data_IF_547258455251
#
_entry.id   IF_547258455251
#
_cell.length_a   1.000
_cell.length_b   1.000
_cell.length_c   1.000
_cell.angle_alpha   90.00
_cell.angle_beta   90.00
_cell.angle_gamma   90.00
#
_symmetry.space_group_name_H-M   'P 1'
#
loop_
_entity.id
_entity.type
_entity.pdbx_description
1 polymer ?
#
# COMPACT_ATOMS: atom_id res chain seq x y z
N UNK A 1 13.96 -21.71 -9.47
CA UNK A 1 15.24 -20.50 -9.61
C UNK A 1 15.19 -20.04 -10.43
N UNK A 2 15.52 -21.21 -11.91
CA UNK A 2 16.00 -20.63 -12.99
C UNK A 2 14.43 -20.38 -13.66
N UNK A 3 13.64 -20.68 -13.84
CA UNK A 3 12.26 -20.76 -14.23
C UNK A 3 11.45 -19.20 -14.09
N UNK A 4 11.63 -18.99 -12.77
CA UNK A 4 11.23 -17.60 -12.15
C UNK A 4 12.18 -16.44 -12.89
N UNK A 5 13.37 -16.71 -12.83
CA UNK A 5 14.28 -15.40 -13.35
C UNK A 5 13.74 -15.40 -14.84
N UNK A 6 13.31 -16.23 -15.54
CA UNK A 6 12.93 -16.24 -16.89
C UNK A 6 11.00 -15.66 -17.18
N UNK A 7 11.06 -16.14 -16.00
CA UNK A 7 9.34 -15.95 -15.97
C UNK A 7 8.51 -14.16 -15.61
N UNK A 8 9.74 -14.05 -14.70
CA UNK A 8 9.20 -12.68 -14.05
C UNK A 8 8.45 -11.28 -14.33
N UNK A 9 8.46 -11.36 -15.96
CA UNK A 9 9.08 -10.59 -16.49
C UNK A 9 7.40 -10.83 -17.41
N UNK A 10 7.38 -12.24 -17.64
CA UNK A 10 6.59 -12.85 -18.86
C UNK A 10 6.43 -12.48 -20.26
N UNK A 11 5.70 -11.91 -20.72
CA UNK A 11 5.61 -11.17 -21.98
C UNK A 11 5.51 -9.66 -22.19
N UNK A 12 5.32 -8.98 -20.54
CA UNK A 12 5.34 -7.06 -20.32
C UNK A 12 6.15 -6.85 -21.81
N UNK A 13 5.49 -5.38 -21.88
CA UNK A 13 5.61 -4.27 -22.87
C UNK A 13 7.19 -3.53 -21.67
N UNK A 14 8.24 -3.59 -22.48
CA UNK A 14 9.39 -2.57 -22.08
C UNK A 14 8.87 -0.99 -22.16
N UNK A 15 7.77 -0.69 -21.95
CA UNK A 15 7.04 0.70 -22.21
C UNK A 15 7.92 2.16 -22.02
N UNK A 16 8.66 2.27 -21.46
CA UNK A 16 9.60 3.49 -21.83
C UNK A 16 10.15 3.37 -23.11
N UNK A 17 10.93 2.48 -23.57
CA UNK A 17 11.44 2.32 -24.76
C UNK A 17 10.73 2.30 -25.82
N UNK A 18 9.69 1.45 -25.90
CA UNK A 18 8.76 1.61 -26.82
C UNK A 18 7.62 3.02 -27.14
N UNK A 19 7.63 3.90 -26.01
CA UNK A 19 7.09 5.09 -26.15
C UNK A 19 8.25 6.04 -26.25
N UNK A 20 9.44 5.81 -26.18
CA UNK A 20 10.89 6.56 -26.54
C UNK A 20 10.89 6.11 -27.98
N UNK A 21 10.24 4.80 -28.57
CA UNK A 21 10.46 5.09 -30.17
C UNK A 21 9.20 5.68 -30.76
N UNK A 22 8.09 5.06 -30.98
CA UNK A 22 6.81 5.54 -31.05
C UNK A 22 7.27 6.90 -31.25
N UNK A 23 7.07 7.96 -30.24
CA UNK A 23 7.65 9.00 -30.21
C UNK A 23 8.64 9.62 -31.46
N UNK A 24 8.95 9.16 -32.33
CA UNK A 24 9.96 8.58 -33.24
C UNK A 24 9.57 8.29 -34.67
N UNK A 25 8.32 8.29 -34.37
CA UNK A 25 7.75 6.94 -35.26
C UNK A 25 7.25 8.39 -36.77
N UNK A 26 7.93 7.59 -37.93
CA UNK A 26 7.70 7.79 -39.42
C UNK A 26 6.73 6.84 -39.85
N UNK A 27 5.26 7.32 -39.82
CA UNK A 27 4.35 6.04 -40.45
C UNK A 27 4.64 5.99 -42.68
N UNK A 28 5.33 6.34 -42.74
CA UNK A 28 5.89 6.54 -44.24
C UNK A 28 6.91 5.65 -43.91
N UNK A 29 8.07 5.37 -42.87
CA UNK A 29 9.44 5.14 -43.09
C UNK A 29 9.58 3.37 -42.30
N UNK A 30 8.64 3.47 -41.52
CA UNK A 30 9.14 2.62 -40.55
C UNK A 30 8.05 3.20 -39.34
N UNK A 31 6.74 1.55 -39.18
CA UNK A 31 5.83 1.08 -37.88
C UNK A 31 7.01 0.80 -37.08
N UNK A 32 6.92 1.28 -35.53
CA UNK A 32 6.91 0.77 -34.38
C UNK A 32 6.15 -0.19 -34.07
N UNK A 33 6.22 -1.60 -34.18
CA UNK A 33 5.73 -2.62 -33.50
C UNK A 33 5.83 -2.84 -31.87
N UNK A 34 4.72 -3.18 -31.06
CA UNK A 34 4.66 -3.24 -29.86
C UNK A 34 5.56 -4.41 -29.94
N UNK A 35 5.16 -5.67 -30.44
CA UNK A 35 5.78 -7.03 -30.43
C UNK A 35 7.15 -6.77 -29.87
N UNK A 36 8.28 -5.68 -30.74
CA UNK A 36 9.66 -5.32 -30.65
C UNK A 36 10.48 -5.16 -29.43
N UNK A 37 8.90 -4.90 -28.64
CA UNK A 37 9.35 -4.00 -27.64
C UNK A 37 9.09 -5.37 -26.27
N UNK A 38 8.20 -6.40 -26.27
CA UNK A 38 8.01 -7.04 -25.67
C UNK A 38 8.89 -8.69 -24.80
N UNK A 39 8.88 -8.70 -23.75
CA UNK A 39 9.83 -9.89 -23.30
C UNK A 39 9.35 -11.15 -23.98
N UNK A 40 10.37 -12.14 -24.50
CA UNK A 40 10.28 -13.19 -25.14
C UNK A 40 9.34 -14.40 -24.26
N UNK A 41 9.16 -14.41 -23.00
CA UNK A 41 8.19 -15.08 -22.55
C UNK A 41 9.61 -16.58 -21.49
N UNK A 42 8.13 -17.36 -21.54
CA UNK A 42 7.22 -17.42 -21.35
C UNK A 42 6.31 -16.53 -19.77
N UNK A 43 4.98 -16.26 -20.23
CA UNK A 43 4.03 -15.98 -18.93
C UNK A 43 4.60 -16.59 -17.71
N UNK A 44 4.09 -16.24 -16.42
CA UNK A 44 4.26 -16.81 -15.23
C UNK A 44 3.62 -18.35 -15.39
N UNK A 45 4.51 -19.55 -14.77
CA UNK A 45 3.77 -21.05 -15.43
C UNK A 45 3.18 -21.17 -13.86
N UNK A 46 3.25 -20.57 -12.66
CA UNK A 46 2.84 -21.25 -11.14
C UNK A 46 2.59 -19.79 -10.62
N UNK A 47 1.63 -20.14 -9.54
CA UNK A 47 1.04 -19.16 -8.80
C UNK A 47 2.40 -18.15 -8.10
N UNK A 48 3.50 -18.91 -8.06
CA UNK A 48 5.28 -18.41 -7.26
C UNK A 48 5.16 -17.15 -8.13
N UNK A 49 5.48 -17.57 -9.26
CA UNK A 49 5.97 -16.82 -10.60
C UNK A 49 5.07 -15.94 -10.83
N UNK A 50 3.69 -15.58 -10.74
CA UNK A 50 3.10 -14.83 -10.77
C UNK A 50 2.97 -13.83 -9.39
N UNK A 51 3.34 -14.18 -8.22
CA UNK A 51 3.19 -13.40 -7.16
C UNK A 51 4.70 -12.66 -7.27
N UNK A 52 5.63 -12.84 -8.03
CA UNK A 52 7.09 -12.76 -8.18
C UNK A 52 6.94 -11.28 -8.98
N UNK A 53 6.57 -11.97 -10.37
CA UNK A 53 5.86 -10.89 -11.17
C UNK A 53 5.40 -9.57 -10.58
N UNK A 54 3.85 -9.65 -9.70
CA UNK A 54 3.56 -8.57 -9.27
C UNK A 54 4.50 -7.76 -8.39
N UNK A 55 5.11 -7.96 -7.05
CA UNK A 55 6.19 -8.16 -6.35
C UNK A 55 7.19 -7.49 -7.02
N UNK A 56 7.60 -7.71 -7.85
CA UNK A 56 8.47 -6.90 -8.91
C UNK A 56 8.29 -5.50 -9.47
N UNK A 57 6.72 -5.77 -10.02
CA UNK A 57 6.52 -4.76 -10.36
C UNK A 57 6.20 -3.46 -9.83
N UNK A 58 5.14 -3.61 -8.74
CA UNK A 58 5.04 -3.19 -7.52
C UNK A 58 6.30 -2.27 -6.53
N UNK A 59 7.38 -3.41 -6.43
CA UNK A 59 8.56 -3.09 -6.12
C UNK A 59 9.19 -1.48 -6.68
N UNK A 60 9.53 -1.49 -7.75
CA UNK A 60 10.40 -1.16 -9.32
C UNK A 60 9.15 0.29 -9.08
N UNK A 61 8.14 0.14 -9.46
CA UNK A 61 7.20 1.52 -9.50
C UNK A 61 6.92 2.35 -8.11
N UNK A 62 6.95 1.56 -7.01
CA UNK A 62 7.30 2.02 -5.87
C UNK A 62 8.61 3.14 -5.46
N UNK A 63 9.54 2.86 -5.91
CA UNK A 63 10.69 3.34 -5.87
C UNK A 63 10.84 4.76 -6.17
N UNK A 64 9.83 5.23 -7.03
CA UNK A 64 9.69 6.41 -7.88
C UNK A 64 8.25 7.12 -6.81
N UNK A 65 8.01 6.95 -6.24
CA UNK A 65 6.47 7.19 -5.44
C UNK A 65 7.22 8.57 -4.67
N UNK A 66 6.86 9.35 -5.06
CA UNK A 66 6.92 10.78 -4.25
C UNK A 66 5.20 10.83 -3.89
N UNK A 67 5.32 11.55 -2.30
CA UNK A 67 4.91 11.66 -1.00
C UNK A 67 3.40 10.32 -0.98
N UNK A 68 4.16 9.18 -0.47
CA UNK A 68 3.59 8.00 -0.09
C UNK A 68 2.12 7.98 0.89
N UNK A 69 1.28 8.81 0.61
CA UNK A 69 -0.19 8.88 1.62
C UNK A 69 -0.48 7.20 1.03
N UNK A 70 -1.25 6.75 2.24
CA UNK A 70 -1.69 5.56 2.40
C UNK A 70 -2.92 5.14 1.09
N UNK A 71 -3.58 6.37 0.65
CA UNK A 71 -4.59 6.34 -0.61
C UNK A 71 -3.83 6.29 -1.75
N UNK A 72 -2.47 7.34 -2.03
CA UNK A 72 -1.59 7.12 -3.17
C UNK A 72 -0.91 5.55 -3.16
N UNK A 73 -0.16 4.94 -2.53
CA UNK A 73 -0.10 3.62 -2.19
C UNK A 73 -0.84 2.56 -2.30
N UNK A 74 -2.37 2.64 -1.78
CA UNK A 74 -3.39 1.96 -2.78
C UNK A 74 -3.63 1.78 -3.74
N UNK A 75 -3.54 2.87 -4.67
CA UNK A 75 -3.86 3.42 -6.09
C UNK A 75 -3.24 2.60 -7.26
N UNK A 76 -1.51 3.19 -6.58
CA UNK A 76 -0.58 2.69 -6.95
C UNK A 76 -0.64 1.26 -7.37
N UNK A 77 -0.39 0.56 -6.17
CA UNK A 77 -0.78 -1.07 -6.35
C UNK A 77 -1.16 -1.45 -6.79
N UNK A 78 -2.69 -0.64 -6.65
CA UNK A 78 -3.98 -1.17 -7.60
C UNK A 78 -4.19 -0.93 -9.03
N UNK A 79 -3.39 0.11 -9.71
CA UNK A 79 -3.01 0.30 -11.02
C UNK A 79 -2.40 -0.52 -11.67
N UNK A 80 -1.02 -1.28 -10.83
CA UNK A 80 0.08 -2.11 -11.38
C UNK A 80 -0.57 -3.22 -11.49
N UNK A 81 -1.35 -3.90 -10.72
CA UNK A 81 -1.75 -5.88 -10.54
C UNK A 81 -2.89 -5.44 -11.56
N UNK A 82 -3.84 -4.21 -11.56
CA UNK A 82 -4.63 -4.32 -12.44
C UNK A 82 -4.50 -3.92 -14.42
N UNK A 83 -3.16 -3.65 -14.34
CA UNK A 83 -2.64 -3.63 -15.45
C UNK A 83 -2.12 -4.35 -15.98
N UNK A 84 -1.50 -5.19 -15.62
CA UNK A 84 -0.57 -6.86 -15.32
C UNK A 84 -1.68 -7.62 -15.88
N UNK A 85 -3.24 -7.87 -14.96
CA UNK A 85 -4.15 -8.69 -15.37
C UNK A 85 -4.49 -8.32 -16.81
N UNK A 86 -4.92 -7.30 -16.98
CA UNK A 86 -5.64 -6.74 -18.26
C UNK A 86 -4.83 -6.90 -19.91
N UNK A 87 -2.75 -6.70 -19.17
CA UNK A 87 -2.05 -7.35 -20.28
C UNK A 87 -2.08 -9.11 -20.47
N UNK A 88 -3.00 -9.68 -19.79
CA UNK A 88 -3.31 -11.05 -19.92
C UNK A 88 -1.97 -11.59 -19.28
N UNK A 89 -0.82 -11.18 -18.55
CA UNK A 89 0.21 -11.77 -18.05
C UNK A 89 0.14 -12.86 -17.06
N UNK A 90 -1.38 -13.23 -16.20
CA UNK A 90 -1.30 -13.88 -15.48
C UNK A 90 -2.35 -15.13 -16.08
N UNK A 91 -2.39 -15.11 -17.35
CA UNK A 91 -3.57 -16.30 -18.10
C UNK A 91 -2.78 -17.69 -17.76
N UNK A 92 -1.85 -17.77 -18.08
CA UNK A 92 -0.69 -19.20 -17.95
C UNK A 92 -0.76 -19.73 -16.16
N UNK A 93 -1.42 -18.73 -15.64
CA UNK A 93 -0.92 -18.91 -14.13
C UNK A 93 -2.18 -19.59 -13.21
N UNK A 94 -2.25 -20.33 -12.05
CA UNK A 94 -3.58 -20.20 -11.44
C UNK A 94 -4.08 -19.24 -10.41
N UNK A 95 -3.65 -18.39 -10.43
CA UNK A 95 -4.00 -17.01 -9.22
C UNK A 95 -5.44 -16.41 -9.91
N UNK A 96 -6.32 -16.82 -8.76
CA UNK A 96 -7.84 -16.10 -8.51
C UNK A 96 -7.95 -14.94 -8.10
N UNK A 97 -8.86 -13.75 -9.01
CA UNK A 97 -9.26 -12.59 -8.49
C UNK A 97 -9.00 -12.94 -7.03
N UNK A 98 -9.15 -13.60 -6.44
CA UNK A 98 -9.34 -13.51 -4.56
C UNK A 98 -8.01 -13.87 -4.25
N UNK A 99 -7.11 -14.20 -5.22
CA UNK A 99 -5.68 -14.70 -4.64
C UNK A 99 -5.15 -12.68 -4.67
N UNK A 100 -5.37 -12.34 -6.01
CA UNK A 100 -5.44 -11.30 -6.60
C UNK A 100 -5.18 -9.99 -5.36
N UNK A 101 -6.71 -9.94 -4.98
CA UNK A 101 -6.88 -9.45 -3.87
C UNK A 101 -6.11 -9.40 -1.97
N UNK A 102 -6.11 -10.15 -1.91
CA UNK A 102 -5.06 -10.70 -0.71
C UNK A 102 -4.13 -10.42 -0.99
N UNK A 103 -3.09 -11.01 -2.29
CA UNK A 103 -1.76 -10.03 -2.73
C UNK A 103 -1.47 -8.48 -2.85
N UNK A 104 -2.77 -7.69 -3.05
CA UNK A 104 -2.61 -6.42 -3.68
C UNK A 104 -2.96 -5.82 -1.44
N UNK A 105 -3.94 -6.46 -0.85
CA UNK A 105 -3.71 -6.14 0.36
C UNK A 105 -2.71 -5.96 1.25
N UNK A 106 -1.80 -7.18 1.05
CA UNK A 106 -0.51 -7.66 1.51
C UNK A 106 0.76 -6.46 0.71
N UNK A 107 0.25 -6.50 -0.23
CA UNK A 107 1.65 -5.43 -0.61
C UNK A 107 1.30 -3.88 -0.36
N UNK A 108 0.14 -3.40 -0.13
CA UNK A 108 -0.65 -2.09 0.59
C UNK A 108 0.08 -2.37 1.94
N UNK A 109 -0.40 -3.08 2.93
CA UNK A 109 0.61 -3.43 4.12
C UNK A 109 2.17 -2.86 3.99
N UNK A 110 2.67 -3.56 3.57
CA UNK A 110 4.02 -3.62 3.22
C UNK A 110 4.62 -2.73 3.02
N UNK A 111 4.24 -1.69 1.85
CA UNK A 111 4.53 -0.82 1.52
C UNK A 111 4.06 1.04 2.55
N UNK A 112 2.78 0.38 3.33
CA UNK A 112 2.44 1.49 4.52
C UNK A 112 3.44 1.18 5.22
N UNK A 113 4.16 0.44 5.37
CA UNK A 113 5.02 0.03 6.84
C UNK A 113 7.03 0.95 6.53
N UNK A 114 7.05 0.50 5.01
CA UNK A 114 7.89 1.04 4.83
C UNK A 114 8.02 2.39 4.30
N UNK A 115 7.18 3.28 3.83
CA UNK A 115 7.02 4.60 3.51
C UNK A 115 6.80 5.43 5.51
N UNK A 116 6.01 4.68 5.95
CA UNK A 116 5.51 5.66 7.22
C UNK A 116 7.15 5.17 8.33
N UNK A 117 7.89 4.23 8.29
CA UNK A 117 9.42 4.52 8.63
C UNK A 117 10.13 5.32 8.17
N UNK A 118 9.68 5.41 7.12
CA UNK A 118 10.79 7.27 6.56
C UNK A 118 10.41 8.67 6.78
N UNK A 119 9.00 8.44 7.16
CA UNK A 119 8.78 10.24 8.04
C UNK A 119 9.56 10.13 9.26
N UNK A 120 10.61 11.49 8.98
CA UNK A 120 11.51 12.02 9.74
C UNK A 120 10.26 12.67 11.00
N UNK A 121 9.72 11.98 12.52
CA UNK A 121 9.73 12.87 13.30
C UNK A 121 9.97 14.54 13.11
N UNK A 122 9.54 15.60 13.20
CA UNK A 122 9.42 16.70 13.23
C UNK A 122 10.66 16.71 14.93
N UNK A 123 12.06 16.98 14.45
CA UNK A 123 12.72 17.36 15.57
C UNK A 123 12.24 18.00 16.44
N UNK A 124 11.53 18.67 17.61
CA UNK A 124 11.49 18.87 18.67
C UNK A 124 12.58 19.93 18.99
N UNK A 125 12.79 21.02 17.84
CA UNK A 125 14.24 22.25 18.19
C UNK A 125 14.12 22.72 19.49
N UNK A 126 14.75 22.11 20.23
CA UNK A 126 14.84 22.52 21.51
C UNK A 126 15.86 23.72 21.19
N UNK A 127 15.02 25.28 21.48
CA UNK A 127 15.61 26.30 22.19
C UNK A 127 14.56 27.62 22.09
N UNK A 128 15.07 28.06 23.28
CA UNK A 128 14.06 29.50 24.10
C UNK A 128 12.98 29.63 24.01
N UNK A 129 13.07 29.71 25.61
CA UNK A 129 11.42 29.85 25.90
C UNK A 129 10.57 30.82 25.60
N UNK A 130 9.40 30.85 26.44
CA UNK A 130 8.08 31.84 26.67
C UNK A 130 7.76 30.55 27.35
N UNK A 131 7.15 30.68 28.43
CA UNK A 131 6.21 30.38 29.12
C UNK A 131 4.84 30.91 28.95
N UNK A 132 4.08 29.21 28.64
CA UNK A 132 2.65 29.52 28.67
C UNK A 132 2.78 27.88 29.40
N UNK A 133 1.35 28.58 30.50
CA UNK A 133 0.67 27.62 31.60
C UNK A 133 -0.09 26.62 30.84
N UNK A 134 0.62 25.14 31.07
CA UNK A 134 -0.55 24.11 31.48
C UNK A 134 -1.66 24.12 32.06
N UNK A 135 -2.76 23.72 31.86
CA UNK A 135 -4.01 23.93 32.53
C UNK A 135 -3.63 22.49 33.72
N UNK A 136 -3.78 22.91 34.85
CA UNK A 136 -4.23 22.04 36.26
C UNK A 136 -5.18 21.12 35.67
N UNK A 137 -4.76 19.65 35.39
CA UNK A 137 -6.23 19.04 36.20
C UNK A 137 -6.15 18.28 37.44
N UNK A 138 -6.88 19.48 37.63
CA UNK A 138 -7.67 18.82 39.42
C UNK A 138 -7.80 17.22 39.64
N UNK A 139 -6.80 16.55 40.02
CA UNK A 139 -6.59 15.34 40.81
C UNK A 139 -7.10 15.54 42.29
N UNK A 140 -8.07 15.48 42.97
CA UNK A 140 -8.42 15.26 43.98
C UNK A 140 -8.06 13.83 44.55
N UNK A 141 -6.90 13.75 45.66
CA UNK A 141 -6.90 12.77 46.11
C UNK A 141 -8.25 12.61 47.66
N UNK A 142 -8.53 11.47 47.83
CA UNK A 142 -9.44 10.87 48.89
C UNK A 142 -8.62 11.03 50.27
N UNK A 143 -9.50 11.84 51.45
CA UNK A 143 -9.57 11.76 53.09
C UNK A 143 -10.73 12.18 52.74
N UNK A 144 -12.02 11.41 54.08
CA UNK A 144 -12.08 10.50 54.69
C UNK A 144 -12.62 10.86 55.98
N UNK A 145 -14.18 10.13 56.06
CA UNK A 145 -14.14 9.91 58.05
C UNK A 145 -15.79 9.55 58.32
N UNK A 146 -15.37 8.89 59.21
CA UNK A 146 -16.42 7.87 59.74
C UNK A 146 -17.68 8.62 60.21
N UNK A 147 -18.60 7.27 60.81
CA UNK A 147 -19.47 7.58 61.63
C UNK A 147 -20.92 7.96 60.77
N UNK A 148 -21.92 7.30 61.37
CA UNK A 148 -22.97 6.75 62.22
C UNK A 148 -24.12 7.30 61.67
N UNK A 149 -25.45 6.07 61.31
CA UNK A 149 -26.21 6.07 61.29
C UNK A 149 -27.32 6.40 61.11
N UNK A 150 -28.92 5.33 60.65
CA UNK A 150 -30.43 5.90 60.77
C UNK A 150 -30.92 6.20 59.83
N UNK A 151 -32.05 5.56 58.35
CA UNK A 151 -33.05 5.43 58.21
C UNK A 151 -33.08 5.33 56.96
N UNK A 152 -33.87 4.44 56.28
CA UNK A 152 -35.62 3.47 56.02
C UNK A 152 -36.12 4.07 54.91
N UNK A 153 -36.39 3.10 54.03
CA UNK A 153 -37.69 3.10 52.83
C UNK A 153 -37.88 3.91 51.06
N UNK A 154 -38.23 3.08 51.02
CA UNK A 154 -39.15 3.08 49.54
C UNK A 154 -37.51 2.98 48.18
N UNK A 155 -37.95 1.77 47.79
CA UNK A 155 -39.06 1.21 47.20
C UNK A 155 -39.80 1.35 46.17
N UNK A 156 -39.52 1.00 44.73
CA UNK A 156 -40.20 0.40 43.40
C UNK A 156 -40.90 1.35 42.85
N UNK A 157 -40.80 1.11 41.56
CA UNK A 157 -41.64 1.77 40.61
C UNK A 157 -43.12 1.77 40.73
N UNK A 158 -43.29 2.98 39.62
CA UNK A 158 -44.29 2.57 38.37
C UNK A 158 -44.67 3.92 37.57
N UNK A 159 -44.60 3.31 36.32
CA UNK A 159 -45.32 4.02 35.28
C UNK A 159 -45.99 5.27 34.98
N UNK A 160 -46.29 5.99 34.32
CA UNK A 160 -46.99 6.53 33.21
C UNK A 160 -46.49 6.58 31.96
#
# INVERSE_FOLDING_TARGET
MTDIIQQHHGTSLTSFFYTKAKGKEDPLLHVIEEKDFRYPGPKPQTKEAGIIMLADAVEAASRVLEDPTPKRIENHVQRIIEGIFLDGQLDDCELTLKDLHAIQKSFITILIGIFHHRIEYPERTQNGGSDKKLPRTDEAQPKGDRRGNRGITGLFKASQ
#
